data_IF_311965861295
#
_entry.id   IF_311965861295
#
_cell.length_a   1.000
_cell.length_b   1.000
_cell.length_c   1.000
_cell.angle_alpha   90.00
_cell.angle_beta   90.00
_cell.angle_gamma   90.00
#
_symmetry.space_group_name_H-M   'P 1'
#
loop_
_entity.id
_entity.type
_entity.pdbx_description
1 polymer ?
#
# COMPACT_ATOMS: atom_id res chain seq x y z
N UNK A 1 -25.43 4.15 15.12
CA UNK A 1 -24.55 5.23 13.55
C UNK A 1 -23.26 6.20 13.57
N UNK A 2 -22.23 5.24 13.06
CA UNK A 2 -20.63 5.99 13.20
C UNK A 2 -20.24 6.40 11.85
N UNK A 3 -20.37 8.28 12.17
CA UNK A 3 -20.32 8.86 10.62
C UNK A 3 -18.94 8.65 10.72
N UNK A 4 -18.36 8.80 9.34
CA UNK A 4 -16.53 8.61 9.14
C UNK A 4 -16.66 9.86 8.13
N UNK A 5 -17.87 11.04 7.71
CA UNK A 5 -17.04 11.67 6.94
C UNK A 5 -17.05 13.23 7.71
N UNK A 6 -15.58 13.20 7.25
CA UNK A 6 -14.72 14.31 7.94
C UNK A 6 -14.65 13.79 9.39
N UNK A 7 -14.17 12.29 9.30
CA UNK A 7 -13.56 12.19 10.92
C UNK A 7 -12.25 12.78 11.10
N UNK A 8 -11.63 13.19 10.34
CA UNK A 8 -10.62 14.25 10.31
C UNK A 8 -10.91 15.50 10.09
N UNK A 9 -11.10 16.22 10.61
CA UNK A 9 -11.64 17.75 10.25
C UNK A 9 -10.53 18.31 10.48
N UNK A 10 -10.86 20.09 10.44
CA UNK A 10 -9.75 21.16 10.93
C UNK A 10 -9.32 21.07 12.60
N UNK A 11 -10.62 20.66 12.97
CA UNK A 11 -10.05 20.65 14.47
C UNK A 11 -9.46 19.63 15.24
N UNK A 12 -9.47 18.31 14.85
CA UNK A 12 -8.88 16.68 14.88
C UNK A 12 -7.61 17.21 14.27
N UNK A 13 -7.17 17.72 12.69
CA UNK A 13 -5.79 17.85 12.32
C UNK A 13 -4.94 19.15 13.16
N UNK A 14 -5.61 20.32 13.53
CA UNK A 14 -4.97 20.98 14.63
C UNK A 14 -4.60 20.14 16.20
N UNK A 15 -4.93 19.40 16.31
CA UNK A 15 -5.27 19.08 17.61
C UNK A 15 -3.67 17.25 17.25
N UNK A 16 -3.32 17.23 16.34
CA UNK A 16 -2.18 16.00 15.78
C UNK A 16 -0.82 16.30 16.65
N UNK A 17 -0.22 15.61 17.22
CA UNK A 17 0.45 15.86 18.43
C UNK A 17 1.67 16.13 17.18
N UNK A 18 3.02 16.97 18.14
CA UNK A 18 4.44 17.21 16.86
C UNK A 18 4.95 16.18 15.68
N UNK A 19 5.20 16.58 14.40
CA UNK A 19 5.93 15.71 14.12
C UNK A 19 4.71 14.19 13.22
N UNK A 20 4.06 14.59 13.66
CA UNK A 20 2.86 13.36 12.98
C UNK A 20 2.66 13.03 11.63
N UNK A 21 2.75 11.65 11.54
CA UNK A 21 2.39 11.39 10.32
C UNK A 21 0.67 11.03 9.96
N UNK A 22 0.17 11.28 9.48
CA UNK A 22 -1.53 11.23 8.74
C UNK A 22 -1.20 10.16 7.65
N UNK A 23 -2.07 9.48 7.64
CA UNK A 23 -2.13 8.32 6.18
C UNK A 23 -3.96 8.13 5.98
N UNK A 24 -3.71 8.58 4.85
CA UNK A 24 -5.62 8.29 4.34
C UNK A 24 -5.47 7.41 3.34
N UNK A 25 -5.63 6.28 3.03
CA UNK A 25 -5.78 5.07 2.23
C UNK A 25 -7.70 4.35 1.83
N UNK A 26 -7.93 4.76 2.73
CA UNK A 26 -9.84 4.20 2.73
C UNK A 26 -10.59 4.81 2.02
N UNK A 27 -10.80 5.90 1.96
CA UNK A 27 -12.19 7.16 1.23
C UNK A 27 -11.73 8.43 1.55
N UNK A 28 -11.65 9.42 0.32
CA UNK A 28 -11.21 10.53 0.05
C UNK A 28 -12.15 11.45 1.62
N UNK A 29 -13.10 11.24 1.30
CA UNK A 29 -14.50 12.14 2.59
C UNK A 29 -13.70 11.73 3.90
N UNK A 30 -12.86 11.06 4.60
CA UNK A 30 -12.59 11.01 5.44
C UNK A 30 -12.09 11.81 6.27
N UNK A 31 -10.99 12.23 5.27
CA UNK A 31 -10.32 13.29 5.79
C UNK A 31 -10.86 14.44 5.01
N UNK A 32 -11.04 15.80 5.86
CA UNK A 32 -11.42 17.11 4.52
C UNK A 32 -10.16 17.60 4.16
N UNK A 33 -10.49 17.83 2.86
CA UNK A 33 -9.17 17.90 2.37
C UNK A 33 -8.75 19.45 1.97
N UNK A 34 -10.04 20.10 2.77
CA UNK A 34 -9.66 21.26 2.67
C UNK A 34 -9.06 21.89 3.66
N UNK A 35 -10.04 21.83 4.90
CA UNK A 35 -9.42 21.83 6.53
C UNK A 35 -7.95 21.28 6.17
N UNK A 36 -7.53 19.87 5.55
CA UNK A 36 -6.27 19.59 5.67
C UNK A 36 -5.23 20.47 4.91
N UNK A 37 -5.54 21.26 3.86
CA UNK A 37 -4.55 21.90 2.59
C UNK A 37 -4.17 23.58 4.11
N UNK A 38 -5.48 23.40 4.76
CA UNK A 38 -5.35 24.53 5.65
C UNK A 38 -4.26 24.38 6.17
N UNK A 39 -4.21 23.67 7.24
CA UNK A 39 -3.52 23.14 8.50
C UNK A 39 -2.12 22.90 7.99
N UNK A 40 -1.33 22.52 6.55
CA UNK A 40 -0.66 21.91 5.90
C UNK A 40 0.29 23.91 5.65
N UNK A 41 -0.63 24.61 5.19
CA UNK A 41 0.17 25.66 5.35
C UNK A 41 0.31 26.22 6.67
N UNK A 42 -0.01 26.30 7.77
CA UNK A 42 0.62 26.30 9.09
C UNK A 42 1.39 25.80 9.87
N UNK A 43 1.14 24.36 9.41
CA UNK A 43 1.33 22.99 10.65
C UNK A 43 2.62 22.45 9.70
N UNK A 44 3.84 22.50 9.46
CA UNK A 44 5.08 22.09 8.92
C UNK A 44 5.39 21.11 9.29
N UNK A 45 5.23 20.92 10.21
CA UNK A 45 6.12 19.81 10.91
C UNK A 45 4.64 18.09 10.54
N UNK A 46 3.56 18.96 10.32
CA UNK A 46 3.21 17.51 9.87
C UNK A 46 3.41 16.41 8.32
N UNK A 47 3.78 15.11 8.43
CA UNK A 47 3.56 14.37 7.54
C UNK A 47 2.92 13.82 6.62
N UNK A 48 2.54 13.70 5.85
CA UNK A 48 0.81 13.26 4.66
C UNK A 48 1.36 12.25 3.67
N UNK A 49 0.21 11.19 3.80
CA UNK A 49 0.20 10.43 2.67
C UNK A 49 -1.36 10.21 2.80
N UNK A 50 -1.44 10.00 1.28
CA UNK A 50 -2.98 10.37 0.27
C UNK A 50 -2.60 9.41 -0.72
N UNK A 51 -3.45 8.51 -0.82
CA UNK A 51 -3.92 7.65 -1.54
C UNK A 51 -5.17 7.99 -2.29
N UNK A 52 -6.05 8.34 -1.11
CA UNK A 52 -7.81 8.74 -1.64
C UNK A 52 -7.79 10.12 -1.18
N UNK A 53 -8.87 10.68 -2.52
CA UNK A 53 -9.10 12.05 -2.22
C UNK A 53 -10.77 12.73 -2.71
N UNK A 54 -11.01 13.90 -1.90
CA UNK A 54 -11.68 14.65 -2.07
C UNK A 54 -11.83 16.00 -3.16
N UNK A 55 -12.75 16.08 -4.20
CA UNK A 55 -13.39 14.70 -4.77
C UNK A 55 -12.23 13.75 -5.50
N UNK A 56 -12.40 12.61 -6.06
CA UNK A 56 -11.89 12.34 -7.00
C UNK A 56 -12.77 12.00 -7.98
N UNK A 57 -12.29 12.01 -9.14
CA UNK A 57 -10.59 12.20 -9.96
C UNK A 57 -10.46 13.41 -9.64
N UNK A 58 -10.74 14.20 -9.63
CA UNK A 58 -10.56 15.86 -9.46
C UNK A 58 -10.00 16.32 -8.31
N UNK A 59 -8.67 16.04 -7.97
CA UNK A 59 -8.23 16.41 -6.56
C UNK A 59 -7.20 17.62 -6.61
N UNK A 60 -7.51 18.07 -5.71
CA UNK A 60 -6.55 19.53 -5.28
C UNK A 60 -5.47 19.69 -5.75
N UNK A 61 -4.58 20.13 -6.41
CA UNK A 61 -3.41 20.40 -6.76
C UNK A 61 -2.58 20.96 -5.99
N UNK A 62 -3.06 22.35 -4.98
CA UNK A 62 -2.32 22.75 -3.91
C UNK A 62 -1.98 22.01 -2.63
N UNK A 63 -3.37 21.23 -2.57
CA UNK A 63 -2.98 19.88 -1.77
C UNK A 63 -1.89 18.69 -2.19
N UNK A 64 -1.98 18.41 -3.26
CA UNK A 64 -1.35 17.36 -3.70
C UNK A 64 0.44 17.91 -3.82
N UNK A 65 0.48 19.37 -3.70
CA UNK A 65 2.31 19.58 -3.82
C UNK A 65 2.36 20.07 -2.14
N UNK A 66 1.37 19.72 -1.09
CA UNK A 66 1.89 19.99 0.43
C UNK A 66 1.90 18.44 1.01
N UNK A 67 1.51 17.83 0.22
CA UNK A 67 1.84 16.23 0.85
C UNK A 67 3.03 15.37 0.54
N UNK A 68 3.34 14.50 1.38
CA UNK A 68 4.56 13.80 1.28
C UNK A 68 4.77 12.76 0.16
N UNK A 69 3.51 11.81 0.32
CA UNK A 69 3.49 10.42 -0.81
C UNK A 69 1.91 10.62 -1.36
N UNK A 70 1.97 10.67 -2.15
CA UNK A 70 0.19 10.67 -3.23
C UNK A 70 0.30 9.76 -3.70
N UNK A 71 -0.78 9.34 -4.42
CA UNK A 71 -1.17 8.03 -5.05
C UNK A 71 -2.75 8.31 -5.78
N UNK A 72 -2.76 7.48 -7.01
CA UNK A 72 -4.12 7.68 -7.43
C UNK A 72 -5.27 6.22 -7.39
N UNK A 73 -5.53 6.47 -5.89
CA UNK A 73 -6.26 5.10 -5.45
C UNK A 73 -5.84 4.26 -5.79
N UNK A 74 -4.59 3.42 -5.68
CA UNK A 74 -4.04 2.42 -5.83
C UNK A 74 -3.04 1.65 -4.88
N UNK A 75 -3.84 1.78 -3.59
CA UNK A 75 -3.00 1.21 -2.29
C UNK A 75 -3.21 -0.54 -2.37
N UNK A 76 -3.84 -0.75 -3.20
CA UNK A 76 -4.80 -2.00 -2.81
C UNK A 76 -4.72 -3.08 -4.14
N UNK A 77 -3.72 -2.20 -5.22
CA UNK A 77 -3.59 -2.72 -6.68
C UNK A 77 -2.55 -3.66 -7.03
N UNK A 78 -2.35 -4.84 -6.24
CA UNK A 78 -1.63 -6.14 -6.35
C UNK A 78 -1.98 -6.81 -6.94
N UNK A 79 -0.96 -8.02 -8.21
CA UNK A 79 -1.78 -8.50 -8.80
C UNK A 79 -2.58 -9.93 -7.84
N UNK A 80 -2.07 -10.31 -6.60
CA UNK A 80 -2.44 -10.88 -5.44
C UNK A 80 -3.80 -10.78 -5.25
N UNK A 81 -3.94 -9.31 -5.23
CA UNK A 81 -5.33 -8.85 -4.45
C UNK A 81 -6.26 -8.72 -5.56
N UNK A 82 -5.96 -8.84 -6.50
CA UNK A 82 -6.89 -8.89 -7.44
C UNK A 82 -7.39 -10.74 -8.34
N UNK A 83 -6.73 -11.30 -7.84
CA UNK A 83 -6.53 -12.57 -7.99
C UNK A 83 -7.24 -13.03 -6.85
N UNK A 84 -7.39 -12.93 -5.51
CA UNK A 84 -7.71 -13.38 -4.13
C UNK A 84 -8.88 -12.77 -4.46
N UNK A 85 -9.61 -11.89 -4.92
CA UNK A 85 -11.28 -11.87 -4.90
C UNK A 85 -11.95 -12.73 -5.56
N UNK A 86 -11.22 -12.94 -6.86
CA UNK A 86 -11.72 -14.33 -7.52
C UNK A 86 -11.54 -15.78 -7.02
N UNK A 87 -10.52 -15.98 -6.21
CA UNK A 87 -10.25 -17.40 -5.49
C UNK A 87 -11.37 -17.05 -4.61
N UNK A 88 -11.54 -16.13 -3.33
CA UNK A 88 -12.31 -16.15 -2.14
C UNK A 88 -13.79 -16.50 -3.15
N UNK A 89 -14.38 -15.57 -4.21
CA UNK A 89 -15.89 -16.63 -5.05
C UNK A 89 -15.90 -17.64 -4.77
N UNK A 90 -14.70 -18.33 -6.19
CA UNK A 90 -14.54 -19.12 -6.07
C UNK A 90 -14.85 -20.47 -4.82
N UNK A 91 -14.02 -20.05 -3.98
CA UNK A 91 -14.21 -20.92 -2.25
C UNK A 91 -15.28 -20.92 -1.75
N UNK A 92 -16.14 -19.54 -1.52
CA UNK A 92 -17.69 -19.75 -1.40
C UNK A 92 -18.64 -20.01 -2.31
N UNK A 93 -18.12 -20.26 -4.01
CA UNK A 93 -19.27 -21.12 -4.47
C UNK A 93 -19.25 -22.50 -4.07
N UNK A 94 -17.65 -23.00 -3.80
CA UNK A 94 -17.47 -24.49 -4.19
C UNK A 94 -17.94 -24.92 -2.79
N UNK A 95 -17.99 -23.90 -1.76
CA UNK A 95 -18.50 -24.41 -0.29
C UNK A 95 -19.97 -24.29 -0.82
N UNK A 96 -20.61 -23.34 -1.12
CA UNK A 96 -21.87 -23.58 -1.11
C UNK A 96 -22.70 -24.80 -2.05
N UNK A 97 -22.23 -25.41 -2.97
CA UNK A 97 -22.55 -26.38 -3.34
C UNK A 97 -21.97 -28.00 -2.92
N UNK A 98 -21.68 -27.73 -1.45
CA UNK A 98 -21.28 -29.02 -1.02
C UNK A 98 -19.62 -29.74 -1.31
N UNK A 99 -19.13 -28.79 -2.40
CA UNK A 99 -17.77 -29.27 -2.86
C UNK A 99 -16.70 -28.50 -2.47
N UNK A 100 -15.86 -28.27 -1.30
CA UNK A 100 -14.82 -27.23 -0.88
C UNK A 100 -13.92 -27.15 -1.15
N UNK A 101 -13.14 -26.30 -2.32
CA UNK A 101 -11.96 -26.44 -3.13
C UNK A 101 -11.33 -25.20 -2.71
N UNK A 102 -9.70 -25.55 -2.76
CA UNK A 102 -8.88 -24.17 -2.15
C UNK A 102 -8.16 -24.27 -3.47
N UNK A 103 -7.30 -23.25 -4.03
CA UNK A 103 -7.05 -22.77 -5.00
C UNK A 103 -5.37 -22.05 -3.96
N UNK A 104 -4.37 -22.17 -4.31
CA UNK A 104 -3.25 -21.84 -3.99
C UNK A 104 -3.00 -20.45 -4.75
N UNK A 105 -2.79 -19.51 -4.53
CA UNK A 105 -2.36 -18.15 -5.41
C UNK A 105 -1.18 -18.10 -6.46
N UNK A 106 -0.17 -18.63 -5.98
CA UNK A 106 0.98 -19.25 -6.64
C UNK A 106 0.83 -19.68 -8.21
N UNK A 107 -0.46 -20.70 -8.09
CA UNK A 107 -0.28 -21.93 -8.99
C UNK A 107 -1.05 -20.83 -10.05
N UNK A 108 -1.52 -19.66 -9.85
CA UNK A 108 -2.33 -18.72 -10.76
C UNK A 108 -1.36 -17.89 -11.48
N UNK A 109 -0.93 -17.24 -10.51
CA UNK A 109 -0.15 -15.77 -10.44
C UNK A 109 1.23 -16.22 -12.00
N UNK A 110 1.76 -15.22 -12.78
CA UNK A 110 2.84 -15.78 -13.28
C UNK A 110 3.99 -15.50 -11.89
N UNK A 111 5.23 -16.13 -12.60
CA UNK A 111 6.34 -16.03 -11.63
C UNK A 111 6.83 -14.75 -11.48
N UNK A 112 7.13 -14.09 -10.21
CA UNK A 112 7.40 -12.40 -9.50
C UNK A 112 8.95 -12.20 -10.58
N UNK A 113 9.33 -11.58 -10.87
CA UNK A 113 10.22 -10.80 -11.33
C UNK A 113 12.17 -11.23 -10.18
N UNK A 114 11.61 -10.86 -9.30
CA UNK A 114 12.81 -11.31 -8.26
C UNK A 114 11.63 -12.39 -6.97
N UNK A 115 11.87 -13.96 -7.34
CA UNK A 115 11.15 -14.96 -6.69
C UNK A 115 12.14 -15.43 -5.36
N UNK A 116 13.81 -14.62 -5.30
CA UNK A 116 14.23 -15.43 -3.85
C UNK A 116 15.39 -14.58 -3.90
N UNK A 117 15.77 -14.13 -2.11
CA UNK A 117 16.33 -13.44 -2.10
C UNK A 117 17.49 -14.43 -0.97
N UNK A 118 18.79 -13.99 -0.18
CA UNK A 118 19.11 -14.37 1.02
C UNK A 118 19.63 -13.23 1.82
N UNK A 119 19.09 -13.48 2.83
CA UNK A 119 19.67 -12.65 4.15
C UNK A 119 20.17 -12.87 5.12
N UNK A 120 21.53 -12.66 5.31
CA UNK A 120 22.42 -13.13 6.58
C UNK A 120 22.88 -12.34 7.67
N UNK A 121 22.41 -12.70 8.84
CA UNK A 121 22.23 -11.42 9.86
C UNK A 121 21.01 -11.45 10.38
N UNK A 122 21.07 -10.28 11.52
CA UNK A 122 20.10 -9.89 12.29
C UNK A 122 18.98 -8.91 11.36
N UNK A 123 17.59 -9.25 11.52
CA UNK A 123 16.52 -8.45 10.55
C UNK A 123 16.93 -6.59 11.91
N UNK A 124 16.89 -5.08 10.72
CA UNK A 124 17.50 -4.08 11.12
C UNK A 124 16.11 -3.27 10.23
N UNK A 125 15.68 -1.93 10.50
CA UNK A 125 15.30 -0.91 9.90
C UNK A 125 15.81 -0.90 8.58
N UNK A 126 17.05 -0.80 8.67
CA UNK A 126 17.40 -0.49 7.06
C UNK A 126 17.74 -1.56 6.12
N UNK A 127 18.03 -2.77 6.44
CA UNK A 127 17.81 -3.82 6.14
C UNK A 127 16.14 -3.96 5.65
N UNK A 128 15.37 -4.35 6.80
CA UNK A 128 14.12 -4.35 6.36
C UNK A 128 13.23 -3.26 5.12
N UNK A 129 13.81 -2.00 5.21
CA UNK A 129 13.21 -1.30 4.04
C UNK A 129 13.83 -1.52 2.78
N UNK A 130 14.87 -1.98 2.90
CA UNK A 130 15.61 -2.81 1.43
C UNK A 130 14.75 -3.87 0.80
N UNK A 131 14.58 -4.70 1.52
CA UNK A 131 13.58 -5.77 1.48
C UNK A 131 11.78 -5.24 0.80
N UNK A 132 11.59 -4.57 1.63
CA UNK A 132 10.18 -3.85 1.10
C UNK A 132 9.97 -3.35 0.14
N UNK A 133 11.08 -2.17 -0.16
CA UNK A 133 11.32 -1.39 -1.29
C UNK A 133 11.91 -2.26 -2.53
N UNK A 134 12.48 -3.62 -2.47
CA UNK A 134 12.57 -4.59 -3.51
C UNK A 134 11.08 -5.02 -4.16
N UNK A 135 10.45 -5.15 -3.50
CA UNK A 135 8.99 -5.92 -3.89
C UNK A 135 8.04 -4.41 -4.29
N UNK A 136 7.80 -3.25 -3.65
CA UNK A 136 7.05 -2.27 -3.60
C UNK A 136 7.95 -0.93 -3.09
N UNK A 137 8.42 0.13 -4.06
CA UNK A 137 8.71 1.49 -3.69
C UNK A 137 7.35 2.52 -3.87
N UNK A 138 6.85 2.93 -2.77
CA UNK A 138 5.18 4.14 -2.90
C UNK A 138 5.86 5.01 -3.55
N UNK A 139 6.88 5.51 -4.15
CA UNK A 139 7.47 6.86 -4.70
C UNK A 139 7.34 6.31 -6.48
N UNK A 140 7.35 5.61 -6.58
CA UNK A 140 7.53 5.05 -8.13
C UNK A 140 5.83 5.15 -9.05
N UNK A 141 5.29 5.14 -7.49
CA UNK A 141 3.23 5.61 -8.16
C UNK A 141 2.80 7.32 -7.68
N UNK A 142 3.72 7.65 -6.96
CA UNK A 142 3.82 9.18 -6.46
C UNK A 142 4.24 10.34 -7.49
N UNK A 143 5.59 9.87 -8.38
CA UNK A 143 5.82 10.46 -9.12
C UNK A 143 4.96 10.89 -10.72
N UNK A 144 4.21 9.70 -10.99
CA UNK A 144 3.32 9.76 -12.10
C UNK A 144 2.04 10.51 -11.42
N UNK A 145 1.84 10.28 -10.85
CA UNK A 145 0.61 11.34 -10.08
C UNK A 145 0.90 12.86 -10.33
N UNK A 146 2.10 12.80 -9.62
CA UNK A 146 2.35 14.21 -9.54
C UNK A 146 2.94 15.33 -11.16
N UNK A 147 2.82 14.44 -12.00
CA UNK A 147 3.46 14.59 -13.52
C UNK A 147 1.90 15.07 -13.91
N UNK A 148 0.88 14.33 -13.77
CA UNK A 148 0.07 14.24 -14.63
C UNK A 148 -1.42 14.81 -13.97
N UNK A 149 -1.54 15.04 -12.67
CA UNK A 149 -2.63 15.44 -11.86
C UNK A 149 -3.18 16.14 -12.34
N UNK A 150 -2.89 17.75 -13.11
CA UNK A 150 -3.00 18.30 -13.80
C UNK A 150 -3.90 18.59 -14.96
N UNK A 151 -3.94 17.17 -15.43
CA UNK A 151 -4.24 17.00 -17.08
C UNK A 151 -5.70 16.45 -16.97
N UNK A 152 -6.90 16.86 -17.20
CA UNK A 152 -7.89 15.92 -17.34
C UNK A 152 -7.97 15.03 -17.58
N UNK A 153 -7.98 13.66 -16.79
CA UNK A 153 -8.66 12.13 -16.90
C UNK A 153 -7.42 11.54 -16.69
N UNK A 154 -6.36 11.81 -16.46
CA UNK A 154 -5.18 11.35 -16.18
C UNK A 154 -5.14 10.44 -14.59
N UNK A 155 -5.68 11.00 -13.70
CA UNK A 155 -6.08 10.24 -12.94
C UNK A 155 -6.45 8.72 -13.00
N UNK A 156 -7.46 8.40 -13.92
CA UNK A 156 -8.61 7.48 -13.87
C UNK A 156 -7.11 6.37 -14.80
N UNK A 157 -6.46 7.18 -16.16
CA UNK A 157 -6.16 6.72 -16.79
C UNK A 157 -4.67 5.93 -15.95
N UNK A 158 -4.14 6.19 -14.97
CA UNK A 158 -3.47 6.06 -14.17
C UNK A 158 -3.25 4.73 -13.38
N UNK A 159 -5.21 4.40 -12.95
CA UNK A 159 -5.16 3.54 -12.54
C UNK A 159 -5.85 2.39 -13.60
N UNK A 160 -6.12 3.10 -14.77
CA UNK A 160 -6.49 1.75 -15.52
C UNK A 160 -5.37 0.87 -16.26
N UNK A 161 -4.36 1.78 -16.40
CA UNK A 161 -3.25 1.09 -16.97
C UNK A 161 -2.00 0.76 -15.80
N UNK A 162 -2.65 0.36 -14.76
CA UNK A 162 -1.56 0.37 -13.08
C UNK A 162 -0.69 -0.55 -13.77
N UNK A 163 0.60 -0.53 -13.71
CA UNK A 163 2.00 -1.19 -13.98
C UNK A 163 1.83 -2.39 -12.62
N UNK A 164 1.88 -3.71 -12.88
CA UNK A 164 1.97 -5.06 -12.21
C UNK A 164 2.78 -4.53 -11.20
N UNK A 165 2.31 -4.61 -9.51
CA UNK A 165 2.59 -4.81 -7.96
C UNK A 165 2.23 -6.46 -7.58
N UNK A 166 3.27 -6.81 -7.02
CA UNK A 166 3.62 -7.95 -5.88
C UNK A 166 3.50 -7.40 -4.62
N UNK A 167 2.75 -8.32 -3.86
CA UNK A 167 2.85 -8.26 -2.25
C UNK A 167 4.60 -9.32 -1.92
N UNK A 168 4.34 -9.14 -0.60
CA UNK A 168 5.58 -9.21 -0.16
C UNK A 168 5.51 -10.66 -0.10
N UNK A 169 4.69 -11.64 -0.01
CA UNK A 169 4.56 -13.50 0.15
C UNK A 169 5.21 -13.82 -1.32
N UNK A 170 5.22 -13.05 -2.49
CA UNK A 170 6.05 -12.97 -3.81
C UNK A 170 7.15 -13.48 -3.44
N UNK A 171 7.87 -12.75 -2.61
CA UNK A 171 9.94 -12.68 -2.30
C UNK A 171 9.75 -13.90 -1.18
N UNK A 172 10.78 -14.97 -1.57
CA UNK A 172 11.57 -15.91 -1.04
C UNK A 172 12.37 -15.29 -0.23
N UNK A 173 12.86 -15.43 1.00
CA UNK A 173 13.87 -14.94 1.91
C UNK A 173 14.70 -15.77 3.05
N UNK A 174 15.77 -16.66 1.70
CA UNK A 174 16.89 -17.35 2.94
C UNK A 174 17.23 -16.96 3.94
N UNK A 175 17.16 -16.60 5.15
CA UNK A 175 17.67 -16.66 6.35
C UNK A 175 18.82 -17.27 6.80
N UNK A 176 19.64 -17.44 7.23
CA UNK A 176 20.85 -17.75 8.40
C UNK A 176 20.34 -18.14 9.68
N UNK A 177 19.53 -17.50 10.03
CA UNK A 177 18.95 -17.47 11.31
C UNK A 177 17.57 -17.30 11.36
N UNK A 178 16.89 -17.98 12.48
CA UNK A 178 15.21 -18.10 12.66
C UNK A 178 14.58 -17.04 13.24
N UNK A 179 15.16 -16.50 14.17
CA UNK A 179 14.64 -14.94 14.56
C UNK A 179 14.17 -14.35 13.30
N UNK A 180 15.13 -14.09 12.12
CA UNK A 180 14.72 -12.96 11.25
C UNK A 180 14.12 -13.86 10.43
N UNK A 181 14.21 -14.89 10.09
CA UNK A 181 13.09 -15.65 9.38
C UNK A 181 11.44 -15.62 9.86
N UNK A 182 11.86 -15.69 11.19
CA UNK A 182 10.30 -15.78 11.94
C UNK A 182 9.58 -14.25 11.97
N UNK A 183 10.67 -13.16 12.42
CA UNK A 183 9.64 -12.05 11.92
C UNK A 183 9.71 -11.37 10.56
N UNK A 184 10.36 -11.71 9.58
CA UNK A 184 9.95 -11.40 7.90
C UNK A 184 8.59 -12.36 7.69
N UNK A 185 8.45 -13.75 8.23
CA UNK A 185 7.43 -14.47 8.48
C UNK A 185 6.08 -13.43 8.89
N UNK A 186 6.41 -13.15 9.78
CA UNK A 186 5.36 -12.56 10.82
C UNK A 186 5.26 -11.37 9.89
N UNK A 187 5.94 -10.42 9.06
CA UNK A 187 5.25 -9.28 8.76
C UNK A 187 4.70 -9.83 6.93
N UNK A 188 4.53 -10.89 6.76
CA UNK A 188 3.90 -11.40 5.75
C UNK A 188 5.48 -11.56 4.44
N UNK A 189 6.80 -11.66 4.25
CA UNK A 189 7.51 -12.21 3.52
C UNK A 189 7.42 -13.59 3.68
N UNK A 190 7.94 -14.70 2.42
CA UNK A 190 7.82 -16.05 2.48
C UNK A 190 9.09 -16.57 2.96
N UNK A 191 9.36 -16.16 4.27
CA UNK A 191 10.68 -16.33 4.72
C UNK A 191 10.94 -17.67 5.61
N UNK A 192 12.41 -18.57 5.27
CA UNK A 192 12.62 -19.78 6.05
C UNK A 192 14.04 -19.68 6.03
N UNK A 193 14.08 -20.06 7.04
CA UNK A 193 15.61 -20.99 7.96
C UNK A 193 16.43 -21.97 7.00
N UNK A 194 17.95 -21.48 6.59
CA UNK A 194 18.47 -22.92 6.31
C UNK A 194 19.95 -22.96 6.75
N UNK A 195 20.33 -23.65 7.37
CA UNK A 195 21.90 -23.70 7.69
C UNK A 195 22.91 -23.56 6.49
N UNK A 196 23.76 -22.84 6.90
CA UNK A 196 24.59 -22.45 5.86
C UNK A 196 25.19 -24.54 5.88
N UNK A 197 25.39 -25.15 5.01
CA UNK A 197 25.52 -26.09 4.52
C UNK A 197 27.84 -26.24 4.81
#
# INVERSE_FOLDING_TARGET
NYKTLHLANETLLLALKPNAILINACRGPVVDNQALLKVLETRHDLSVVLDVWEPEPALSLPLLEKVDIATAHIAGYTLEGKARGTTQVFEAWTQFLGEPQQVALDTLLPAPEFGQITLRGELDQPTLKRLVHLVYDVRRDDAPLRKAAAVPGEFDRLRKNYLERREWSSLRVQCDNTSTATLLSALGFSAFWQADC
#
